data_IF_466124976656
#
_entry.id   IF_466124976656
#
_cell.length_a   1.000
_cell.length_b   1.000
_cell.length_c   1.000
_cell.angle_alpha   90.00
_cell.angle_beta   90.00
_cell.angle_gamma   90.00
#
_symmetry.space_group_name_H-M   'P 1'
#
loop_
_entity.id
_entity.type
_entity.pdbx_description
1 polymer ?
#
# COMPACT_ATOMS: atom_id res chain seq x y z
N UNK A 1 -44.24 -36.57 14.43
CA UNK A 1 -43.46 -35.46 14.85
C UNK A 1 -42.22 -36.12 15.02
N UNK A 2 -41.31 -37.49 14.60
CA UNK A 2 -39.84 -37.62 14.27
C UNK A 2 -39.68 -37.40 12.65
N UNK A 3 -40.54 -37.78 12.15
CA UNK A 3 -40.39 -37.27 10.59
C UNK A 3 -40.15 -36.00 10.44
N UNK A 4 -41.00 -35.35 11.07
CA UNK A 4 -40.38 -33.59 10.75
C UNK A 4 -39.46 -32.93 11.01
N UNK A 5 -38.75 -34.04 12.29
CA UNK A 5 -37.59 -33.54 13.01
C UNK A 5 -36.40 -33.68 12.39
N UNK A 6 -35.99 -35.03 11.45
CA UNK A 6 -35.39 -35.56 10.81
C UNK A 6 -35.44 -34.52 9.37
N UNK A 7 -36.43 -33.90 9.03
CA UNK A 7 -36.75 -33.37 7.82
C UNK A 7 -36.18 -31.91 7.71
N UNK A 8 -36.06 -31.16 9.08
CA UNK A 8 -35.83 -30.04 9.54
C UNK A 8 -34.21 -29.94 9.82
N UNK A 9 -33.79 -31.07 10.26
CA UNK A 9 -32.10 -31.30 10.72
C UNK A 9 -31.41 -31.89 9.23
N UNK A 10 -32.13 -32.23 8.56
CA UNK A 10 -31.26 -32.40 7.11
C UNK A 10 -31.58 -31.16 6.19
N UNK A 11 -32.26 -29.98 6.37
CA UNK A 11 -32.81 -28.51 6.01
C UNK A 11 -31.88 -28.20 6.27
N UNK A 12 -31.19 -27.99 7.72
CA UNK A 12 -29.80 -26.96 8.83
C UNK A 12 -28.78 -27.69 7.61
N UNK A 13 -28.40 -29.23 7.30
CA UNK A 13 -27.48 -29.78 6.99
C UNK A 13 -26.86 -29.19 5.81
N UNK A 14 -28.20 -28.90 5.02
CA UNK A 14 -27.70 -28.85 3.27
C UNK A 14 -27.75 -27.10 3.76
N UNK A 15 -27.67 -26.15 4.40
CA UNK A 15 -27.01 -24.89 4.02
C UNK A 15 -25.70 -24.70 5.02
N UNK A 16 -25.31 -25.41 5.52
CA UNK A 16 -24.01 -24.80 6.08
C UNK A 16 -22.65 -25.29 4.98
N UNK A 17 -22.98 -26.21 3.68
CA UNK A 17 -22.01 -27.15 2.76
C UNK A 17 -21.98 -25.84 1.96
N UNK A 18 -23.30 -25.20 1.39
CA UNK A 18 -22.70 -23.96 0.57
C UNK A 18 -22.15 -22.28 0.75
N UNK A 19 -21.08 -22.94 1.97
CA UNK A 19 -20.64 -21.44 1.77
C UNK A 19 -19.02 -21.50 1.90
N UNK A 20 -18.53 -22.95 1.26
CA UNK A 20 -17.57 -23.15 0.89
C UNK A 20 -17.02 -22.85 -0.75
N UNK A 21 -17.31 -21.41 -1.48
CA UNK A 21 -16.81 -21.21 -2.68
C UNK A 21 -15.41 -21.00 -2.45
N UNK A 22 -14.65 -21.18 -3.06
CA UNK A 22 -13.17 -20.49 -3.33
C UNK A 22 -13.72 -18.99 -3.43
N UNK A 23 -13.33 -18.06 -2.65
CA UNK A 23 -13.45 -16.78 -2.54
C UNK A 23 -11.96 -16.52 -3.41
N UNK A 24 -11.95 -16.37 -4.80
CA UNK A 24 -11.49 -16.02 -5.68
C UNK A 24 -11.44 -14.69 -5.47
N UNK A 25 -10.53 -13.95 -4.81
CA UNK A 25 -10.36 -12.39 -4.88
C UNK A 25 -9.55 -12.22 -6.57
N UNK A 26 -10.14 -11.94 -7.05
CA UNK A 26 -9.66 -11.29 -8.51
C UNK A 26 -8.54 -10.15 -8.06
N UNK A 27 -7.08 -11.06 -8.17
CA UNK A 27 -5.83 -10.19 -7.99
C UNK A 27 -6.09 -9.09 -9.61
N UNK A 28 -7.28 -8.29 -9.75
CA UNK A 28 -6.93 -6.92 -10.35
C UNK A 28 -5.52 -6.24 -10.16
N UNK A 29 -5.09 -6.93 -10.97
CA UNK A 29 -3.52 -6.53 -11.70
C UNK A 29 -3.47 -5.32 -12.09
N UNK A 30 -3.52 -4.58 -10.69
CA UNK A 30 -3.28 -2.99 -11.23
C UNK A 30 -1.94 -2.49 -11.43
N UNK A 31 -1.69 -2.57 -12.82
CA UNK A 31 -0.11 -2.56 -13.31
C UNK A 31 0.73 -1.31 -11.64
N UNK A 32 1.48 -1.67 -11.06
CA UNK A 32 2.51 -0.25 -10.53
C UNK A 32 3.25 0.24 -10.99
N UNK A 33 3.18 1.71 -10.93
CA UNK A 33 2.66 2.33 -9.95
C UNK A 33 1.01 2.78 -10.81
N UNK A 34 -0.30 3.05 -9.81
CA UNK A 34 -1.50 3.82 -10.88
C UNK A 34 -1.67 4.68 -10.14
N UNK A 35 -0.99 5.45 -9.16
CA UNK A 35 -0.88 6.91 -9.10
C UNK A 35 0.39 7.29 -8.58
N UNK A 36 0.62 8.79 -8.37
CA UNK A 36 1.69 9.76 -8.09
C UNK A 36 2.68 9.08 -6.65
N UNK A 37 3.76 8.59 -6.38
CA UNK A 37 4.49 8.25 -5.75
C UNK A 37 5.11 9.59 -4.84
N UNK A 38 4.83 9.54 -3.42
CA UNK A 38 5.74 10.20 -2.87
C UNK A 38 6.81 10.09 -1.94
N UNK A 39 7.82 10.95 -2.53
CA UNK A 39 9.36 10.34 -1.76
C UNK A 39 9.63 11.51 -1.08
N UNK A 40 9.61 11.09 0.43
CA UNK A 40 10.06 11.36 1.24
C UNK A 40 11.23 11.73 1.88
N UNK A 41 12.17 13.61 1.60
CA UNK A 41 13.46 13.32 2.17
C UNK A 41 13.40 13.72 3.36
N UNK A 42 14.16 13.44 4.40
CA UNK A 42 14.11 13.27 6.23
C UNK A 42 14.59 14.93 6.33
N UNK A 43 15.12 15.59 5.24
CA UNK A 43 16.02 16.61 5.25
C UNK A 43 15.59 18.03 4.71
N UNK A 44 16.31 19.46 5.19
CA UNK A 44 15.66 20.46 4.36
C UNK A 44 15.80 20.70 2.91
N UNK A 45 14.90 21.26 2.30
CA UNK A 45 15.06 21.55 1.02
C UNK A 45 16.48 22.21 1.05
N UNK A 46 17.08 22.06 -0.42
CA UNK A 46 18.41 22.75 -0.90
C UNK A 46 19.11 21.98 -0.65
N UNK A 47 19.07 20.96 0.62
CA UNK A 47 20.56 20.55 0.95
C UNK A 47 20.83 19.04 0.04
N UNK A 48 22.25 18.51 0.34
CA UNK A 48 22.68 18.00 -0.35
C UNK A 48 21.33 16.88 -0.40
N UNK A 49 20.85 15.67 -0.03
CA UNK A 49 20.14 15.13 0.15
C UNK A 49 18.94 15.53 -1.30
N UNK A 50 18.29 17.07 -0.98
CA UNK A 50 16.96 16.92 -1.96
C UNK A 50 17.27 17.31 -3.13
N UNK A 51 18.44 17.53 -3.32
CA UNK A 51 19.23 18.35 -4.42
C UNK A 51 19.44 16.66 -5.39
N UNK A 52 20.18 15.83 -5.06
CA UNK A 52 20.44 14.65 -5.48
C UNK A 52 18.98 13.70 -5.34
N UNK A 53 17.91 13.95 -4.60
CA UNK A 53 17.09 12.97 -4.46
C UNK A 53 16.24 13.56 -5.63
N UNK A 54 15.90 15.06 -5.95
CA UNK A 54 15.01 15.89 -7.03
C UNK A 54 15.30 15.10 -8.60
N UNK A 55 16.75 14.75 -8.53
CA UNK A 55 17.57 14.70 -9.87
C UNK A 55 16.83 12.99 -10.17
N UNK A 56 17.06 12.59 -9.32
CA UNK A 56 16.71 11.08 -8.91
C UNK A 56 15.44 10.50 -9.03
N UNK A 57 14.34 11.61 -8.28
CA UNK A 57 12.84 10.81 -8.87
C UNK A 57 12.03 11.90 -10.27
N UNK A 58 13.16 12.53 -10.52
CA UNK A 58 12.57 12.99 -12.08
C UNK A 58 12.80 11.92 -12.76
N UNK A 59 14.02 11.42 -12.74
CA UNK A 59 14.65 9.83 -14.00
C UNK A 59 13.26 8.94 -13.74
N UNK A 60 13.30 8.67 -12.14
CA UNK A 60 12.06 7.61 -12.13
C UNK A 60 10.71 7.96 -12.96
N UNK A 61 10.55 9.25 -12.44
CA UNK A 61 8.93 9.63 -13.02
C UNK A 61 9.33 9.61 -14.62
N UNK A 62 9.97 9.70 -15.21
CA UNK A 62 10.33 9.50 -16.38
C UNK A 62 9.96 7.56 -17.14
N UNK A 63 10.50 7.22 -15.84
CA UNK A 63 10.43 5.38 -16.35
C UNK A 63 9.66 4.90 -15.78
N UNK A 64 8.70 5.44 -14.89
CA UNK A 64 7.31 4.97 -14.53
C UNK A 64 6.08 5.58 -15.09
N UNK A 65 6.19 6.76 -15.89
CA UNK A 65 5.73 7.34 -16.54
C UNK A 65 4.19 7.90 -15.98
N UNK A 66 4.53 8.05 -14.24
CA UNK A 66 3.89 8.67 -13.10
C UNK A 66 4.81 9.63 -12.49
N UNK A 67 4.02 10.55 -12.15
CA UNK A 67 4.48 11.81 -10.92
C UNK A 67 5.21 11.03 -9.73
N UNK A 68 6.45 11.26 -9.23
CA UNK A 68 6.80 11.09 -7.94
C UNK A 68 7.33 12.27 -7.51
N UNK A 69 6.39 12.90 -6.70
CA UNK A 69 6.55 14.15 -5.93
C UNK A 69 7.38 13.92 -4.61
N UNK A 70 8.24 15.00 -4.61
CA UNK A 70 9.92 14.99 -3.42
C UNK A 70 9.11 15.91 -2.08
N UNK A 71 8.72 15.34 -1.27
CA UNK A 71 8.07 16.28 0.35
C UNK A 71 9.51 16.17 1.47
N UNK A 72 10.03 17.37 1.82
CA UNK A 72 10.91 17.07 2.91
C UNK A 72 9.92 17.33 4.11
N UNK A 73 10.64 16.52 5.04
CA UNK A 73 10.15 16.28 6.02
C UNK A 73 11.20 16.39 7.14
N UNK A 74 11.32 17.42 8.32
CA UNK A 74 12.67 17.43 9.17
C UNK A 74 11.98 17.41 10.16
N UNK A 75 13.06 16.62 11.24
CA UNK A 75 13.39 16.87 12.26
C UNK A 75 13.34 15.56 13.33
N UNK A 76 13.24 15.42 14.42
CA UNK A 76 14.10 14.36 15.15
C UNK A 76 15.53 14.03 14.63
N UNK A 77 16.61 13.21 15.58
CA UNK A 77 17.77 12.55 15.37
C UNK A 77 17.91 12.49 14.28
N UNK A 78 18.69 12.89 13.19
CA UNK A 78 19.23 12.29 12.00
C UNK A 78 18.05 12.14 11.11
N UNK A 79 17.28 13.27 11.26
CA UNK A 79 15.96 12.75 10.21
C UNK A 79 14.73 11.91 10.54
N UNK A 80 14.93 11.56 11.72
CA UNK A 80 14.10 10.17 12.48
C UNK A 80 12.68 10.39 12.41
N UNK A 81 12.25 11.97 12.40
CA UNK A 81 10.25 12.02 11.84
C UNK A 81 10.49 11.54 10.56
N UNK A 82 10.88 12.39 9.46
CA UNK A 82 10.61 11.86 8.53
C UNK A 82 10.99 10.22 8.08
N UNK A 83 12.11 9.61 8.52
CA UNK A 83 11.79 8.08 8.04
C UNK A 83 10.98 7.37 9.31
N UNK A 84 10.46 7.95 10.03
CA UNK A 84 9.18 7.17 10.95
C UNK A 84 7.99 7.53 10.07
N UNK A 85 7.78 9.22 9.16
CA UNK A 85 6.41 8.90 8.56
C UNK A 85 6.45 7.79 7.33
N UNK A 86 7.85 7.64 7.00
CA UNK A 86 7.12 6.62 5.53
C UNK A 86 7.05 5.11 6.68
N UNK A 87 7.54 4.99 7.66
CA UNK A 87 7.62 3.30 7.99
C UNK A 87 6.10 3.49 8.86
N UNK A 88 5.67 4.59 9.08
CA UNK A 88 3.93 4.43 9.56
C UNK A 88 3.14 4.18 8.18
N UNK A 89 3.49 4.71 7.18
CA UNK A 89 2.97 4.90 5.93
C UNK A 89 1.94 3.48 5.28
N UNK A 90 1.37 3.35 4.37
CA UNK A 90 0.61 1.95 3.97
C UNK A 90 2.28 1.60 3.09
N UNK A 91 2.04 -0.02 3.48
CA UNK A 91 3.39 -0.30 2.82
C UNK A 91 3.03 -1.07 1.23
N UNK A 92 2.35 -0.09 0.59
CA UNK A 92 2.19 -0.03 -1.00
C UNK A 92 3.00 0.62 -1.73
N UNK A 93 4.54 0.75 -1.59
CA UNK A 93 4.81 1.32 -2.54
C UNK A 93 4.65 2.86 -3.19
N UNK A 94 3.35 3.71 -2.58
CA UNK A 94 3.24 4.99 -2.94
C UNK A 94 3.89 6.00 -2.33
N UNK A 95 4.53 5.46 -0.71
CA UNK A 95 5.74 6.56 -0.13
C UNK A 95 7.20 5.59 -0.22
N UNK A 96 7.56 6.31 -0.59
CA UNK A 96 9.46 6.35 -0.32
C UNK A 96 10.11 7.11 0.28
N UNK A 97 11.38 6.42 1.42
CA UNK A 97 12.58 6.85 2.18
C UNK A 97 13.49 7.63 0.68
N UNK A 98 13.77 8.83 1.09
CA UNK A 98 14.93 9.10 0.18
C UNK A 98 15.92 9.89 0.81
N UNK A 99 16.89 9.42 1.45
CA UNK A 99 17.74 9.66 2.65
C UNK A 99 19.24 9.83 2.10
#
# INVERSE_FOLDING_TARGET
MKKSLYFLLAMTLTLSITGCGPNVSEVEDTAYPARPINAVVPFGAGGGTDVWGRALMDGMSKAFGTTITVTNVTGGSVGSTGVNQVWSAKHDGYTIACT
#
